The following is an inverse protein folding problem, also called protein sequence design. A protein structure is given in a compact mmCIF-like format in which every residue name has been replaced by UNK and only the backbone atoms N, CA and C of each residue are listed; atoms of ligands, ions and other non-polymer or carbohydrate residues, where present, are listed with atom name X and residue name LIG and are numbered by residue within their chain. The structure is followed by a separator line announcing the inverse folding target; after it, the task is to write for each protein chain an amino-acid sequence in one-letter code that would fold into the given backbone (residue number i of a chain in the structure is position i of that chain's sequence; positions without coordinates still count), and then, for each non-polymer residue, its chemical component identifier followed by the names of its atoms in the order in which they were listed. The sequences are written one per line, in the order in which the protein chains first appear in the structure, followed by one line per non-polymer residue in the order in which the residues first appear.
data_IF_615288969536
#
_entry.id   IF_615288969536
#
_cell.length_a   1.000
_cell.length_b   1.000
_cell.length_c   1.000
_cell.angle_alpha   90.00
_cell.angle_beta   90.00
_cell.angle_gamma   90.00
#
_symmetry.space_group_name_H-M   'P 1'
#
loop_
_entity.id
_entity.type
_entity.pdbx_description
1 polymer ?
#
# COMPACT_ATOMS: atom_id res chain seq x y z
N UNK A 1 -48.04 0.30 -38.34
CA UNK A 1 -46.64 0.25 -37.67
C UNK A 1 -45.94 -0.84 -38.48
N UNK A 2 -45.10 -0.53 -38.45
CA UNK A 2 -44.12 -1.89 -38.78
C UNK A 2 -43.21 -2.23 -37.54
N UNK A 3 -42.30 -3.92 -37.75
CA UNK A 3 -41.83 -4.36 -36.74
C UNK A 3 -40.40 -3.25 -36.52
N UNK A 4 -39.89 -2.90 -37.82
CA UNK A 4 -38.72 -1.84 -37.28
C UNK A 4 -38.43 -0.92 -36.77
N UNK A 5 -40.10 -0.28 -37.01
CA UNK A 5 -40.38 1.04 -35.94
C UNK A 5 -40.93 1.13 -34.39
N UNK A 6 -41.12 -0.03 -34.34
CA UNK A 6 -42.00 -0.67 -32.83
C UNK A 6 -40.56 -0.64 -32.36
N UNK A 7 -39.38 -1.71 -32.92
CA UNK A 7 -38.05 -1.84 -32.10
C UNK A 7 -37.59 -0.75 -31.80
N UNK A 8 -37.59 -0.13 -32.98
CA UNK A 8 -36.39 1.47 -32.88
C UNK A 8 -37.06 2.45 -31.90
N UNK A 9 -38.56 2.59 -31.55
CA UNK A 9 -39.16 3.27 -30.30
C UNK A 9 -38.69 2.91 -29.37
N UNK A 10 -39.09 1.20 -29.02
CA UNK A 10 -38.56 1.07 -27.51
C UNK A 10 -36.90 0.58 -27.34
N UNK A 11 -36.83 0.55 -28.46
CA UNK A 11 -34.67 0.82 -28.25
C UNK A 11 -34.89 2.78 -27.42
N UNK A 12 -35.32 3.24 -28.22
CA UNK A 12 -35.09 5.11 -27.70
C UNK A 12 -35.60 5.16 -26.34
N UNK A 13 -36.64 4.53 -25.76
CA UNK A 13 -37.50 4.20 -24.59
C UNK A 13 -36.44 3.70 -23.38
N UNK A 14 -36.09 2.32 -24.04
CA UNK A 14 -34.89 2.08 -23.21
C UNK A 14 -33.73 2.65 -22.67
N UNK A 15 -32.85 3.64 -23.55
CA UNK A 15 -32.09 4.24 -23.32
C UNK A 15 -31.51 4.51 -22.34
N UNK A 16 -32.53 4.53 -21.17
CA UNK A 16 -32.09 4.91 -19.59
C UNK A 16 -31.66 3.61 -19.16
N UNK A 17 -31.74 2.37 -19.30
CA UNK A 17 -30.99 0.89 -18.86
C UNK A 17 -29.87 0.77 -19.26
N UNK A 18 -28.97 0.30 -18.14
CA UNK A 18 -27.32 -0.45 -18.40
C UNK A 18 -27.67 -1.05 -19.63
N UNK A 19 -26.59 -1.11 -20.22
CA UNK A 19 -26.44 -1.44 -21.96
C UNK A 19 -26.78 -3.53 -22.19
N UNK A 20 -26.12 -4.14 -20.97
CA UNK A 20 -26.80 -5.04 -20.52
C UNK A 20 -28.06 -5.50 -20.60
N UNK A 21 -29.05 -4.82 -19.63
CA UNK A 21 -30.40 -5.34 -19.46
C UNK A 21 -31.15 -4.64 -20.81
N UNK A 22 -30.92 -3.12 -21.44
CA UNK A 22 -31.57 -3.00 -22.69
C UNK A 22 -31.04 -4.16 -24.11
N UNK A 23 -30.10 -4.68 -24.03
CA UNK A 23 -29.67 -5.88 -24.68
C UNK A 23 -30.85 -6.82 -24.92
N UNK A 24 -30.65 -7.44 -23.56
CA UNK A 24 -31.64 -8.74 -23.26
C UNK A 24 -33.13 -8.17 -23.66
N UNK A 25 -33.65 -6.97 -22.88
CA UNK A 25 -34.99 -7.17 -23.44
C UNK A 25 -35.12 -6.42 -24.42
N UNK A 26 -34.14 -6.11 -25.47
CA UNK A 26 -34.79 -5.87 -26.73
C UNK A 26 -34.60 -7.22 -27.57
N UNK A 27 -33.58 -8.07 -27.20
CA UNK A 27 -33.78 -9.66 -27.89
C UNK A 27 -34.30 -10.02 -27.51
N UNK A 28 -35.49 -9.98 -26.40
CA UNK A 28 -36.91 -10.73 -25.94
C UNK A 28 -37.84 -10.14 -27.22
N UNK A 29 -38.30 -9.19 -27.30
CA UNK A 29 -39.19 -8.13 -28.33
C UNK A 29 -38.57 -9.01 -30.01
N UNK A 30 -37.36 -8.66 -29.72
CA UNK A 30 -36.92 -9.51 -31.85
C UNK A 30 -37.28 -10.68 -31.47
N UNK A 31 -37.37 -11.73 -30.49
CA UNK A 31 -37.80 -13.07 -30.55
C UNK A 31 -39.58 -12.95 -30.95
N UNK A 32 -39.82 -12.64 -30.04
CA UNK A 32 -41.03 -12.85 -29.84
C UNK A 32 -41.87 -11.92 -31.76
N UNK A 33 -41.23 -11.23 -32.43
CA UNK A 33 -41.71 -10.77 -33.69
C UNK A 33 -41.05 -11.87 -35.09
N UNK A 34 -39.91 -12.72 -34.35
CA UNK A 34 -39.73 -14.10 -35.16
C UNK A 34 -40.86 -14.75 -35.04
N UNK A 35 -40.89 -15.16 -34.08
CA UNK A 35 -42.36 -16.04 -33.79
C UNK A 35 -43.42 -16.08 -34.70
N UNK A 36 -43.38 -14.71 -35.12
CA UNK A 36 -44.91 -14.31 -35.66
C UNK A 36 -44.73 -14.71 -37.24
N UNK A 37 -43.39 -14.23 -37.67
CA UNK A 37 -43.28 -14.10 -39.08
C UNK A 37 -43.45 -13.29 -39.72
N UNK A 38 -42.88 -13.16 -41.01
CA UNK A 38 -44.10 -12.03 -41.86
C UNK A 38 -45.20 -11.49 -41.92
N UNK A 39 -45.82 -12.72 -41.85
CA UNK A 39 -47.69 -12.86 -41.81
C UNK A 39 -48.41 -12.58 -40.71
N UNK A 40 -47.56 -12.66 -39.54
CA UNK A 40 -48.04 -12.23 -37.77
C UNK A 40 -47.86 -10.83 -37.58
N UNK A 41 -46.82 -10.46 -38.07
CA UNK A 41 -46.45 -8.81 -37.75
C UNK A 41 -47.29 -8.12 -37.22
N UNK A 42 -48.24 -7.91 -37.73
CA UNK A 42 -49.37 -6.81 -37.67
C UNK A 42 -50.22 -7.40 -37.03
N UNK A 43 -50.74 -8.73 -36.65
CA UNK A 43 -51.68 -8.91 -35.36
C UNK A 43 -50.83 -9.20 -34.29
N UNK A 44 -49.49 -9.14 -34.50
CA UNK A 44 -48.56 -9.26 -33.09
C UNK A 44 -48.92 -7.82 -32.52
N UNK A 45 -48.54 -6.67 -33.38
CA UNK A 45 -48.46 -5.17 -33.01
C UNK A 45 -49.68 -4.88 -32.63
N UNK A 46 -50.94 -5.43 -32.66
CA UNK A 46 -52.21 -5.23 -32.33
C UNK A 46 -52.33 -5.61 -31.00
N UNK A 47 -52.00 -6.63 -31.09
CA UNK A 47 -52.17 -7.38 -29.52
C UNK A 47 -50.98 -6.96 -28.72
N UNK A 48 -50.11 -6.42 -28.99
CA UNK A 48 -49.08 -5.70 -28.09
C UNK A 48 -49.38 -4.40 -27.46
N UNK A 49 -48.58 -3.67 -26.23
CA UNK A 49 -49.10 -2.50 -25.73
C UNK A 49 -48.33 -1.58 -26.39
N UNK A 50 -48.80 -0.47 -26.65
CA UNK A 50 -47.62 0.20 -26.87
C UNK A 50 -45.88 0.07 -26.83
N UNK A 51 -45.28 1.02 -27.87
CA UNK A 51 -43.86 1.04 -27.59
C UNK A 51 -42.66 1.48 -25.90
N UNK A 52 -43.89 2.60 -25.91
CA UNK A 52 -43.74 3.57 -24.67
C UNK A 52 -44.49 2.65 -23.51
N UNK A 53 -45.39 2.43 -23.19
CA UNK A 53 -46.17 1.46 -22.21
C UNK A 53 -45.28 -0.03 -22.16
N UNK A 54 -44.68 -0.58 -23.02
CA UNK A 54 -43.77 -1.58 -23.11
C UNK A 54 -42.17 -1.33 -21.74
N UNK A 55 -41.76 -0.24 -22.50
CA UNK A 55 -41.06 0.55 -22.05
C UNK A 55 -40.93 0.71 -20.52
N UNK A 56 -42.31 1.01 -20.54
CA UNK A 56 -42.74 1.56 -18.86
C UNK A 56 -42.96 0.56 -18.07
N UNK A 57 -43.27 0.10 -18.45
CA UNK A 57 -43.47 -1.97 -17.70
C UNK A 57 -42.11 -2.50 -17.24
N UNK A 58 -41.33 -2.63 -18.22
CA UNK A 58 -39.56 -3.07 -18.47
C UNK A 58 -39.00 -1.88 -17.44
N UNK A 59 -39.11 -0.83 -17.83
CA UNK A 59 -38.07 -0.11 -16.54
C UNK A 59 -38.86 -0.42 -14.87
N UNK A 60 -40.25 -0.17 -14.71
CA UNK A 60 -40.65 -0.57 -13.09
C UNK A 60 -40.24 -1.69 -13.13
N UNK A 61 -40.43 -2.53 -13.72
CA UNK A 61 -39.98 -4.23 -13.12
C UNK A 61 -39.11 -4.55 -12.43
N UNK A 62 -38.05 -3.86 -13.53
CA UNK A 62 -36.32 -3.24 -13.49
C UNK A 62 -35.87 -2.39 -12.54
N UNK A 63 -36.56 -1.54 -12.17
CA UNK A 63 -36.71 -0.65 -11.00
C UNK A 63 -36.76 -1.42 -9.62
N UNK A 64 -38.23 -2.05 -9.84
CA UNK A 64 -38.48 -2.41 -8.31
C UNK A 64 -37.27 -3.92 -8.09
N UNK A 65 -37.30 -4.28 -9.45
CA UNK A 65 -36.31 -5.63 -8.81
C UNK A 65 -34.72 -4.94 -8.85
N UNK A 66 -34.53 -3.72 -9.14
CA UNK A 66 -32.71 -3.11 -7.88
C UNK A 66 -33.39 -2.78 -6.84
N UNK A 67 -34.88 -2.37 -6.69
CA UNK A 67 -34.97 -1.18 -5.32
C UNK A 67 -35.34 -2.62 -4.56
N UNK A 68 -35.97 -3.77 -4.91
CA UNK A 68 -35.50 -5.04 -3.83
C UNK A 68 -34.42 -5.70 -3.70
N UNK A 69 -33.76 -5.51 -5.26
CA UNK A 69 -32.34 -5.93 -5.06
C UNK A 69 -31.39 -4.86 -4.69
N UNK A 70 -31.56 -4.65 -2.87
CA UNK A 70 -30.51 -4.37 -2.02
C UNK A 70 -29.27 -4.83 -3.06
N UNK A 71 -27.99 -3.65 -2.69
CA UNK A 71 -26.73 -3.52 -3.40
C UNK A 71 -25.94 -4.97 -3.04
N UNK A 72 -25.72 -5.97 -3.45
CA UNK A 72 -25.21 -6.98 -3.09
C UNK A 72 -24.97 -6.88 -1.20
N UNK A 73 -25.89 -7.25 -0.64
CA UNK A 73 -26.08 -7.07 1.14
C UNK A 73 -24.61 -7.90 1.32
N UNK A 74 -23.40 -7.54 1.76
CA UNK A 74 -22.55 -8.43 2.19
C UNK A 74 -23.35 -8.82 3.77
N UNK A 75 -23.54 -9.65 3.88
CA UNK A 75 -24.63 -10.19 4.78
C UNK A 75 -24.33 -9.29 6.09
N UNK A 76 -24.90 -9.00 6.54
CA UNK A 76 -25.25 -8.31 7.66
C UNK A 76 -24.78 -9.15 8.70
N UNK A 77 -24.92 -10.25 8.87
CA UNK A 77 -24.52 -10.84 10.33
C UNK A 77 -22.90 -10.83 10.07
N UNK A 78 -21.95 -11.24 8.78
CA UNK A 78 -20.85 -11.15 8.57
C UNK A 78 -20.58 -9.63 8.62
N UNK A 79 -21.09 -8.63 8.57
CA UNK A 79 -20.69 -7.35 8.74
C UNK A 79 -20.78 -6.78 10.54
N UNK A 80 -21.86 -7.43 10.66
CA UNK A 80 -21.86 -7.60 12.15
C UNK A 80 -21.07 -8.21 13.20
N UNK A 81 -20.40 -9.36 12.58
CA UNK A 81 -19.26 -10.18 13.20
C UNK A 81 -18.00 -9.77 12.76
N UNK A 82 -17.55 -8.96 11.94
CA UNK A 82 -16.85 -8.32 11.70
C UNK A 82 -16.65 -7.04 12.10
N UNK A 83 -17.61 -6.49 12.38
CA UNK A 83 -18.23 -5.16 13.62
C UNK A 83 -17.68 -5.91 14.92
N UNK A 84 -18.61 -6.59 15.29
CA UNK A 84 -18.25 -7.52 16.93
C UNK A 84 -16.36 -7.87 17.20
N UNK A 85 -16.09 -8.68 16.60
CA UNK A 85 -14.59 -8.86 16.01
C UNK A 85 -13.55 -7.60 16.42
N UNK A 86 -14.28 -6.72 15.57
CA UNK A 86 -13.61 -5.22 15.55
C UNK A 86 -13.33 -4.89 16.72
N UNK A 87 -14.64 -4.62 17.06
CA UNK A 87 -14.90 -4.08 18.89
C UNK A 87 -13.94 -4.82 19.80
N UNK A 88 -13.84 -6.07 19.48
CA UNK A 88 -13.18 -7.03 20.33
C UNK A 88 -11.61 -6.58 20.58
N UNK A 89 -11.15 -6.25 19.03
CA UNK A 89 -10.12 -6.75 19.07
C UNK A 89 -9.44 -5.19 19.32
N UNK A 90 -10.13 -4.00 18.84
CA UNK A 90 -9.81 -3.08 18.94
C UNK A 90 -9.46 -2.24 20.42
N UNK A 91 -9.59 -2.52 21.59
CA UNK A 91 -8.49 -2.40 22.54
C UNK A 91 -8.06 -2.92 22.83
N UNK A 92 -7.57 -4.22 22.20
CA UNK A 92 -6.36 -4.86 22.38
C UNK A 92 -5.00 -4.32 21.08
N UNK A 93 -5.81 -4.25 19.81
CA UNK A 93 -5.03 -3.97 18.62
C UNK A 93 -4.92 -2.03 18.89
N UNK A 94 -5.22 -1.38 19.33
CA UNK A 94 -4.47 -0.16 19.53
C UNK A 94 -3.61 -0.20 20.38
N UNK A 95 -3.38 -0.17 21.85
CA UNK A 95 -2.29 -0.71 22.41
C UNK A 95 -1.06 -1.76 21.93
N UNK A 96 -1.17 -2.68 21.03
CA UNK A 96 -0.24 -3.82 20.26
C UNK A 96 0.12 -2.76 19.64
N UNK A 97 -0.61 -2.28 18.54
CA UNK A 97 -0.41 -1.21 17.62
C UNK A 97 0.93 0.13 18.17
N UNK A 98 0.57 0.47 19.10
CA UNK A 98 1.20 1.92 19.52
C UNK A 98 2.70 1.36 20.57
N UNK A 99 2.39 -0.02 20.49
CA UNK A 99 3.45 -0.71 21.43
C UNK A 99 4.58 -1.62 20.25
N UNK A 100 4.29 -1.69 19.42
CA UNK A 100 5.29 -2.00 18.06
C UNK A 100 5.92 -0.63 17.53
N UNK A 101 4.78 0.14 17.68
CA UNK A 101 5.28 1.85 17.19
C UNK A 101 6.64 2.18 18.11
N UNK A 102 6.20 1.56 19.46
CA UNK A 102 7.51 2.29 20.41
C UNK A 102 8.13 1.50 20.25
N UNK A 103 8.42 0.08 19.69
CA UNK A 103 9.71 -0.97 20.09
C UNK A 103 10.36 -0.58 18.55
N UNK A 104 9.66 -0.34 17.81
CA UNK A 104 10.47 0.20 16.44
C UNK A 104 11.23 1.51 16.60
N UNK A 105 10.97 2.62 17.22
CA UNK A 105 11.25 4.02 17.79
C UNK A 105 12.59 3.81 18.91
N UNK A 106 12.46 2.44 19.56
CA UNK A 106 13.04 2.15 20.94
C UNK A 106 14.18 1.86 20.07
N UNK A 107 14.47 0.36 19.24
CA UNK A 107 15.26 -0.18 18.04
C UNK A 107 16.25 1.26 17.78
N UNK A 108 15.45 2.44 17.23
CA UNK A 108 15.80 3.30 16.75
C UNK A 108 16.78 3.56 17.14
N UNK A 109 16.60 4.21 18.59
CA UNK A 109 17.29 4.88 19.77
C UNK A 109 18.09 4.36 19.95
N UNK A 110 18.46 2.81 19.87
CA UNK A 110 18.66 2.17 20.74
C UNK A 110 20.44 2.38 20.04
N UNK A 111 19.95 1.35 18.57
CA UNK A 111 21.05 2.09 17.28
C UNK A 111 21.59 3.44 17.57
N UNK A 112 21.00 4.27 17.15
CA UNK A 112 21.37 5.83 16.97
C UNK A 112 22.72 6.07 18.72
N UNK A 113 22.06 5.49 19.55
CA UNK A 113 23.26 5.56 21.17
C UNK A 113 24.12 4.84 21.07
N UNK A 114 24.21 3.72 20.35
CA UNK A 114 24.96 2.47 20.48
C UNK A 114 26.55 3.18 19.28
N UNK A 115 25.88 4.00 18.38
CA UNK A 115 26.73 4.68 17.18
C UNK A 115 27.33 5.99 17.76
N UNK A 116 26.62 6.48 18.71
CA UNK A 116 27.02 7.68 19.36
C UNK A 116 27.69 7.48 20.22
N UNK A 117 27.82 6.25 21.05
CA UNK A 117 28.73 6.00 22.56
C UNK A 117 30.11 5.43 21.73
N UNK A 118 30.18 4.73 20.25
CA UNK A 118 30.88 3.97 20.10
C UNK A 118 32.24 5.37 19.44
N UNK A 119 31.27 6.08 18.51
CA UNK A 119 32.47 7.61 18.26
C UNK A 119 32.78 8.65 19.45
N UNK A 120 32.02 9.03 20.67
CA UNK A 120 32.59 9.28 21.66
C UNK A 120 33.74 8.73 22.31
N UNK A 121 33.57 6.97 22.60
CA UNK A 121 34.57 6.60 23.20
C UNK A 121 35.93 6.50 22.08
N UNK A 122 35.86 6.81 20.11
CA UNK A 122 37.46 6.52 19.66
C UNK A 122 37.54 8.47 19.40
N UNK A 123 36.76 9.31 19.76
CA UNK A 123 37.42 10.65 19.75
C UNK A 123 37.96 10.78 21.53
N UNK A 124 37.46 10.69 22.76
CA UNK A 124 38.37 10.23 23.17
C UNK A 124 39.66 9.61 23.59
N UNK A 125 39.48 8.39 22.65
CA UNK A 125 40.92 7.99 22.48
C UNK A 125 41.95 8.39 21.86
N UNK A 126 41.31 9.14 20.98
CA UNK A 126 42.37 9.85 19.90
C UNK A 126 42.80 10.92 20.97
N UNK A 127 42.19 12.02 21.34
CA UNK A 127 42.54 12.73 22.41
C UNK A 127 43.71 12.65 23.37
N UNK A 128 43.43 11.41 24.05
CA UNK A 128 43.65 10.95 25.17
C UNK A 128 45.25 10.21 24.36
N UNK A 129 45.11 9.77 23.21
CA UNK A 129 46.19 9.25 22.78
C UNK A 129 47.19 9.82 21.97
N UNK A 130 47.03 11.06 21.77
CA UNK A 130 47.60 12.43 21.17
C UNK A 130 48.47 13.48 22.55
N UNK A 131 47.55 13.32 23.44
CA UNK A 131 47.95 13.89 25.10
C UNK A 131 49.15 12.96 25.66
N UNK A 132 49.10 11.58 25.62
CA UNK A 132 50.01 10.54 25.85
C UNK A 132 51.04 10.76 25.19
N UNK A 133 51.10 11.13 23.54
CA UNK A 133 52.52 10.92 22.71
C UNK A 133 53.03 12.76 23.48
N UNK A 134 52.78 13.84 23.32
CA UNK A 134 53.03 14.99 24.14
C UNK A 134 53.53 14.77 25.48
N UNK A 135 53.19 14.16 26.14
CA UNK A 135 53.41 14.00 27.46
C UNK A 135 54.73 13.01 27.61
N UNK A 136 54.81 11.84 26.61
CA UNK A 136 56.42 11.20 26.21
C UNK A 136 57.49 11.84 26.43
N UNK A 137 57.71 13.09 25.70
CA UNK A 137 58.43 14.22 25.37
C UNK A 137 59.25 14.83 26.64
N UNK A 138 58.20 14.56 27.61
CA UNK A 138 58.74 15.12 28.65
C UNK A 138 59.60 14.35 29.55
N UNK A 139 59.46 12.87 29.46
CA UNK A 139 60.02 11.67 29.80
C UNK A 139 61.45 11.69 29.43
N UNK A 140 61.15 11.81 27.85
CA UNK A 140 62.10 11.07 26.74
C UNK A 140 63.94 11.23 27.55
N UNK A 141 64.34 11.84 28.13
CA UNK A 141 65.55 12.17 28.72
C UNK A 141 65.58 11.83 30.15
N UNK A 142 64.76 11.69 31.26
CA UNK A 142 64.80 10.56 32.22
C UNK A 142 64.45 9.38 32.20
N UNK A 143 63.95 8.66 31.26
CA UNK A 143 63.63 7.24 31.13
C UNK A 143 63.59 7.07 29.77
N UNK A 144 64.19 6.65 29.57
CA UNK A 144 64.24 5.75 27.67
C UNK A 144 63.07 4.80 27.41
N UNK A 145 62.79 3.77 28.46
CA UNK A 145 61.77 2.82 28.08
C UNK A 145 60.53 3.39 28.62
N UNK A 146 60.18 4.40 29.58
CA UNK A 146 58.99 4.97 29.25
C UNK A 146 58.43 5.93 28.52
N UNK A 147 59.37 6.22 27.81
CA UNK A 147 59.18 7.18 26.83
C UNK A 147 58.85 6.27 25.52
N UNK A 148 59.29 4.92 25.38
CA UNK A 148 59.23 4.17 24.14
C UNK A 148 57.57 3.72 24.99
N UNK A 149 57.27 3.05 26.09
CA UNK A 149 56.17 2.44 26.34
C UNK A 149 54.48 3.79 26.67
N UNK A 150 54.73 4.83 26.98
CA UNK A 150 53.70 5.65 26.73
C UNK A 150 53.52 6.57 25.57
N UNK A 151 54.89 6.82 24.38
CA UNK A 151 54.37 7.33 22.88
C UNK A 151 53.47 5.83 22.63
N UNK A 152 54.20 4.72 22.72
CA UNK A 152 53.82 3.46 22.31
C UNK A 152 52.04 3.70 22.53
N UNK A 153 51.77 3.34 23.62
CA UNK A 153 50.71 3.38 24.40
C UNK A 153 49.62 4.56 23.59
N UNK A 154 50.31 5.91 23.51
CA UNK A 154 49.35 6.99 22.45
C UNK A 154 49.44 6.53 21.10
N UNK A 155 49.95 5.80 20.78
CA UNK A 155 49.62 5.54 19.55
C UNK A 155 49.33 4.41 18.70
N UNK A 156 49.21 3.63 20.01
CA UNK A 156 48.71 2.44 20.02
C UNK A 156 46.78 3.06 20.27
N UNK A 157 46.64 3.87 21.10
CA UNK A 157 45.28 4.53 21.31
C UNK A 157 44.34 4.60 20.18
N UNK A 158 45.23 5.89 19.62
CA UNK A 158 45.30 6.51 18.37
C UNK A 158 44.76 5.60 17.10
N UNK A 159 45.27 4.68 17.07
CA UNK A 159 45.25 3.31 16.03
C UNK A 159 44.03 2.77 16.09
N UNK A 160 44.10 1.90 17.00
CA UNK A 160 42.28 1.70 17.98
C UNK A 160 41.16 2.90 17.55
N UNK A 161 41.45 3.93 18.24
CA UNK A 161 40.56 4.64 18.25
C UNK A 161 40.05 4.69 16.81
N UNK A 162 41.02 5.37 15.68
CA UNK A 162 41.01 5.40 14.06
C UNK A 162 40.25 4.19 13.35
N UNK A 163 40.10 2.96 13.65
CA UNK A 163 39.83 1.40 13.00
C UNK A 163 38.91 1.72 13.98
N UNK A 164 38.01 1.63 14.89
CA UNK A 164 36.34 1.92 15.47
C UNK A 164 35.95 2.99 14.23
N UNK A 165 36.38 3.91 14.47
CA UNK A 165 35.49 5.09 13.54
C UNK A 165 35.53 4.45 11.65
N UNK A 166 36.34 3.45 11.53
CA UNK A 166 36.23 3.14 9.58
C UNK A 166 35.43 1.94 10.19
N UNK A 167 35.66 1.46 10.98
CA UNK A 167 34.59 0.43 11.41
C UNK A 167 32.65 0.53 11.40
N UNK A 168 32.77 1.78 12.26
CA UNK A 168 31.32 2.37 12.28
C UNK A 168 30.84 2.71 10.84
N UNK A 169 31.88 3.43 9.94
CA UNK A 169 31.52 4.54 8.83
C UNK A 169 31.43 3.48 7.63
N UNK A 170 32.12 2.16 7.74
CA UNK A 170 31.94 1.17 6.85
C UNK A 170 30.37 0.60 7.17
N UNK A 171 30.22 -0.03 8.19
CA UNK A 171 28.57 -0.27 8.47
C UNK A 171 28.00 0.37 8.45
N UNK A 172 27.75 2.05 8.79
CA UNK A 172 26.58 2.82 8.30
C UNK A 172 26.78 3.39 6.68
N UNK A 173 27.83 3.06 5.58
CA UNK A 173 27.58 3.36 4.51
C UNK A 173 27.09 1.94 3.71
N UNK A 174 27.26 0.95 4.68
CA UNK A 174 26.64 -0.93 4.43
C UNK A 174 24.75 -0.35 4.37
N UNK A 175 24.50 0.29 5.17
CA UNK A 175 23.22 0.15 6.24
C UNK A 175 22.39 1.22 4.93
N UNK A 176 23.05 2.41 4.26
CA UNK A 176 22.56 3.42 3.91
C UNK A 176 22.21 2.63 2.36
N UNK A 177 23.36 2.05 1.68
CA UNK A 177 23.13 1.39 0.17
C UNK A 177 22.50 0.40 0.37
N UNK A 178 22.06 -0.32 1.47
CA UNK A 178 20.61 -1.34 1.85
C UNK A 178 19.60 -0.99 1.80
N UNK A 179 18.77 0.55 2.57
CA UNK A 179 18.39 1.63 2.58
C UNK A 179 17.61 2.03 1.41
N UNK A 180 18.66 2.72 0.35
CA UNK A 180 18.63 3.07 -1.12
C UNK A 180 17.89 1.85 -1.55
N UNK A 181 18.97 0.88 -1.26
CA UNK A 181 18.01 -0.54 -2.58
C UNK A 181 17.13 -1.06 -2.23
N UNK A 182 16.15 -0.55 -0.94
CA UNK A 182 14.74 -1.32 -0.46
C UNK A 182 14.34 -0.11 -1.29
N UNK A 183 14.12 1.39 -0.47
CA UNK A 183 13.46 2.26 -1.56
C UNK A 183 13.50 2.33 -3.21
N UNK A 184 14.87 2.22 -3.62
CA UNK A 184 14.62 1.85 -5.27
C UNK A 184 13.98 0.69 -5.55
N UNK A 185 13.60 -0.37 -4.61
CA UNK A 185 12.95 -1.83 -5.16
C UNK A 185 11.42 -1.37 -4.70
N UNK A 186 11.20 -0.51 -3.70
CA UNK A 186 9.41 -0.05 -3.42
C UNK A 186 8.89 1.10 -4.37
N UNK A 187 10.24 1.70 -5.08
CA UNK A 187 9.62 2.82 -6.15
C UNK A 187 9.80 2.12 -7.30
N UNK A 188 10.73 1.14 -7.89
CA UNK A 188 10.24 0.26 -8.96
C UNK A 188 8.89 -0.51 -9.24
N UNK A 189 8.80 -1.17 -7.73
CA UNK A 189 7.21 -2.29 -7.32
C UNK A 189 6.37 -1.15 -7.77
N UNK A 190 6.17 -0.05 -7.34
CA UNK A 190 5.04 0.86 -7.34
C UNK A 190 4.83 1.53 -8.79
N UNK A 191 5.66 1.60 -10.09
CA UNK A 191 5.87 1.70 -11.46
C UNK A 191 5.41 0.36 -12.22
N UNK A 192 5.31 -0.70 -11.51
CA UNK A 192 4.73 -1.69 -12.21
C UNK A 192 2.80 -1.75 -12.24
N UNK A 193 2.98 -1.32 -10.91
CA UNK A 193 1.21 -0.95 -10.60
C UNK A 193 0.49 -0.65 -11.81
N UNK A 194 0.76 0.62 -12.84
CA UNK A 194 0.43 1.74 -13.42
C UNK A 194 0.17 1.25 -14.92
N UNK A 195 0.87 0.19 -15.55
CA UNK A 195 0.71 -0.68 -16.99
C UNK A 195 -0.13 -1.31 -17.11
N UNK A 196 -1.33 -1.44 -15.88
CA UNK A 196 -2.19 -2.68 -16.11
C UNK A 196 -3.62 -1.91 -15.91
N UNK A 197 -3.36 -0.20 -15.70
CA UNK A 197 -4.89 0.35 -15.35
C UNK A 197 -5.41 0.86 -17.04
#
# INVERSE_FOLDING_TARGET
MTRTDYLTQLETYLHKLPEADRIEAMDYFKELFDDAGPEGEEELIASLETPKEAAHDILTNLLDKKVNEAPAQKNDRQLLHIALLALLVAPIGIPVGIGILMAIIGIFIAAVSVILAFFTVSVTGILLGGLFIVESFSVLVEAKSAFILIFGAGLLSIGASSLVLLGISYVARFFGLLVVRLVQWLLKKGKRGDRHA
#
